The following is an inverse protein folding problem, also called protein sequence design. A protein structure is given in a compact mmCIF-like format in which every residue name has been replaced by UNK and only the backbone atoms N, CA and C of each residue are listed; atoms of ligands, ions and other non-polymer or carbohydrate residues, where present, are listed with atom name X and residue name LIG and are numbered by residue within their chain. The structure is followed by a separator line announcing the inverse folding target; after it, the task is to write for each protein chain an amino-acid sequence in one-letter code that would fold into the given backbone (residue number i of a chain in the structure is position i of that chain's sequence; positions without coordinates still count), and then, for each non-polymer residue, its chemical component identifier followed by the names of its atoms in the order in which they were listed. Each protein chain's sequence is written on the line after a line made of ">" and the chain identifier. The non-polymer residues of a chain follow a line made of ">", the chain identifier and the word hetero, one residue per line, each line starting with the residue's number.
data_IF_977274647493
#
_entry.id   IF_977274647493
#
_cell.length_a   1.000
_cell.length_b   1.000
_cell.length_c   1.000
_cell.angle_alpha   90.00
_cell.angle_beta   90.00
_cell.angle_gamma   90.00
#
_symmetry.space_group_name_H-M   'P 1'
#
loop_
_entity.id
_entity.type
_entity.pdbx_description
1 polymer ?
#
# COMPACT_ATOMS: atom_id res chain seq x y z
N UNK A 1 -7.41 -13.65 -15.81
CA UNK A 1 -6.07 -12.77 -15.23
C UNK A 1 -5.11 -14.01 -14.08
N UNK A 2 -5.75 -14.79 -13.80
CA UNK A 2 -5.30 -15.64 -12.79
C UNK A 2 -4.11 -16.62 -12.96
N UNK A 3 -4.22 -16.73 -14.13
CA UNK A 3 -2.58 -17.57 -14.80
C UNK A 3 -1.76 -16.69 -14.74
N UNK A 4 -1.54 -15.50 -15.02
CA UNK A 4 -0.43 -14.75 -15.26
C UNK A 4 0.55 -13.99 -14.33
N UNK A 5 -0.13 -13.55 -13.31
CA UNK A 5 0.73 -13.28 -11.84
C UNK A 5 0.96 -14.48 -11.23
N UNK A 6 0.85 -15.74 -11.83
CA UNK A 6 1.37 -17.53 -10.69
C UNK A 6 1.63 -18.06 -11.29
N UNK A 7 2.14 -17.81 -12.94
CA UNK A 7 2.83 -18.72 -13.76
C UNK A 7 4.18 -19.28 -12.91
N UNK A 8 4.54 -19.92 -13.42
CA UNK A 8 6.27 -20.56 -13.23
C UNK A 8 7.47 -19.68 -14.51
N UNK A 9 6.77 -19.59 -15.26
CA UNK A 9 7.72 -19.02 -16.65
C UNK A 9 8.21 -17.46 -16.32
N UNK A 10 7.84 -16.71 -15.32
CA UNK A 10 8.02 -15.11 -15.05
C UNK A 10 8.66 -15.49 -13.64
N UNK A 11 9.83 -14.48 -13.26
CA UNK A 11 10.55 -14.05 -12.70
C UNK A 11 10.28 -13.55 -11.27
N UNK A 12 10.28 -14.35 -9.70
CA UNK A 12 10.19 -13.73 -8.66
C UNK A 12 9.67 -11.85 -8.70
N UNK A 13 10.44 -11.47 -8.83
CA UNK A 13 11.08 -10.22 -9.26
C UNK A 13 10.07 -9.16 -10.51
N UNK A 14 9.45 -9.84 -11.16
CA UNK A 14 8.92 -9.51 -12.03
C UNK A 14 6.92 -9.37 -11.45
N UNK A 15 7.01 -10.62 -10.76
CA UNK A 15 5.74 -10.82 -10.00
C UNK A 15 5.79 -10.08 -9.13
N UNK A 16 6.59 -9.70 -8.32
CA UNK A 16 6.26 -9.05 -7.33
C UNK A 16 5.95 -7.35 -8.24
N UNK A 17 6.93 -6.97 -9.15
CA UNK A 17 6.72 -5.80 -9.42
C UNK A 17 5.25 -5.71 -10.11
N UNK A 18 4.87 -6.49 -10.61
CA UNK A 18 3.32 -6.55 -11.51
C UNK A 18 2.00 -6.22 -10.25
N UNK A 19 2.74 -7.35 -8.82
CA UNK A 19 1.89 -6.68 -7.86
C UNK A 19 1.92 -5.24 -7.37
N UNK A 20 2.94 -4.83 -7.27
CA UNK A 20 3.05 -3.20 -6.71
C UNK A 20 2.23 -2.43 -7.66
N UNK A 21 2.15 -2.40 -9.34
CA UNK A 21 1.48 -1.93 -10.39
C UNK A 21 0.52 -2.24 -10.27
N UNK A 22 -0.55 -3.38 -10.22
CA UNK A 22 -2.03 -3.86 -10.32
C UNK A 22 -2.66 -3.37 -8.97
N UNK A 23 -2.03 -4.15 -8.08
CA UNK A 23 -2.70 -4.89 -6.65
C UNK A 23 -2.27 -3.24 -5.72
N UNK A 24 -0.99 -2.92 -5.54
CA UNK A 24 -1.42 -1.83 -4.42
C UNK A 24 -0.92 -0.71 -5.06
N UNK A 25 -1.29 -0.52 -6.56
CA UNK A 25 -1.65 1.13 -7.06
C UNK A 25 -3.04 1.53 -6.78
N UNK A 26 -4.08 0.36 -7.14
CA UNK A 26 -4.99 0.15 -6.60
C UNK A 26 -5.82 0.33 -4.98
N UNK A 27 -5.02 -0.71 -4.24
CA UNK A 27 -5.08 0.08 -2.66
C UNK A 27 -4.60 1.13 -2.44
N UNK A 28 -3.67 2.01 -3.07
CA UNK A 28 -3.37 2.87 -1.86
C UNK A 28 -3.91 4.31 -3.51
N UNK A 29 -4.75 3.84 -3.73
CA UNK A 29 -5.39 5.05 -4.65
C UNK A 29 -5.93 6.17 -3.84
N UNK A 30 -5.95 7.31 -3.31
CA UNK A 30 -6.91 7.92 -2.88
C UNK A 30 -6.40 7.62 -1.12
N UNK A 31 -5.17 6.71 -0.89
CA UNK A 31 -4.59 6.74 0.29
C UNK A 31 -4.69 8.45 1.01
N UNK A 32 -4.20 9.21 0.73
CA UNK A 32 -4.33 10.49 1.06
C UNK A 32 -5.17 11.16 1.34
N UNK A 33 -6.93 10.96 1.01
CA UNK A 33 -7.62 11.36 1.61
C UNK A 33 -8.31 10.66 2.56
N UNK A 34 -8.07 8.86 2.73
CA UNK A 34 -8.88 8.19 3.30
C UNK A 34 -8.07 8.79 5.25
N UNK A 35 -9.15 8.28 6.07
CA UNK A 35 -9.08 8.36 7.50
C UNK A 35 -8.04 6.88 7.59
N UNK A 36 -6.70 7.27 7.95
CA UNK A 36 -5.99 6.16 8.82
C UNK A 36 -6.39 5.85 9.91
N UNK A 37 -6.76 4.58 10.29
CA UNK A 37 -6.99 3.95 11.53
C UNK A 37 -5.71 3.18 12.03
N UNK A 38 -5.36 3.49 13.07
CA UNK A 38 -4.21 2.24 13.54
C UNK A 38 -5.10 0.85 13.09
N UNK A 39 -6.09 0.60 13.15
CA UNK A 39 -6.34 -0.64 12.73
C UNK A 39 -6.82 -1.25 11.44
N UNK A 40 -6.79 -0.14 10.55
CA UNK A 40 -6.60 -0.22 9.29
C UNK A 40 -5.05 -0.77 8.93
N UNK A 41 -3.86 0.06 9.59
CA UNK A 41 -2.51 -0.02 9.31
C UNK A 41 -2.08 -1.08 9.55
N UNK A 42 -2.80 -1.96 10.78
CA UNK A 42 -2.09 -3.16 11.41
C UNK A 42 -3.14 -4.14 10.38
N UNK A 43 -4.09 -3.99 9.67
CA UNK A 43 -4.44 -4.81 8.71
C UNK A 43 -3.84 -5.46 7.13
N UNK A 44 -3.03 -4.02 6.75
CA UNK A 44 -2.35 -3.86 6.18
C UNK A 44 -1.32 -5.19 5.72
N UNK A 45 -0.22 -5.03 6.90
CA UNK A 45 0.63 -5.75 7.05
C UNK A 45 0.38 -7.69 6.99
N UNK A 46 -0.96 -8.19 7.59
CA UNK A 46 -1.30 -9.30 7.28
C UNK A 46 -1.81 -9.88 6.02
N UNK A 47 -2.16 -8.33 4.57
CA UNK A 47 -2.98 -8.50 3.92
C UNK A 47 -1.37 -8.50 2.58
N UNK A 48 -0.75 -7.93 2.91
CA UNK A 48 0.75 -8.00 2.34
C UNK A 48 1.41 -9.16 2.43
N UNK A 49 1.38 -9.74 3.62
CA UNK A 49 2.29 -11.02 3.83
C UNK A 49 1.00 -12.15 2.97
N UNK A 50 -0.77 -11.84 2.84
CA UNK A 50 -1.28 -13.05 2.20
C UNK A 50 -1.55 -12.91 0.66
N UNK A 51 -0.87 -11.58 0.39
CA UNK A 51 -0.44 -11.43 -1.22
C UNK A 51 0.81 -12.12 -1.41
N UNK A 52 1.35 -11.97 -0.38
CA UNK A 52 3.00 -12.38 -1.14
C UNK A 52 3.15 -14.26 -0.65
N UNK A 53 2.28 -14.75 0.21
CA UNK A 53 2.24 -16.34 -0.08
C UNK A 53 1.25 -16.88 -1.03
N UNK A 54 -0.04 -16.22 -1.22
CA UNK A 54 -0.59 -16.35 -2.71
C UNK A 54 0.30 -16.40 -4.13
N UNK A 55 1.43 -15.17 -4.13
CA UNK A 55 2.71 -15.18 -5.18
C UNK A 55 3.84 -16.67 -5.13
N UNK A 56 3.95 -16.62 -3.83
CA UNK A 56 4.88 -17.85 -3.39
C UNK A 56 4.33 -19.53 -3.64
N UNK A 57 2.89 -19.58 -3.56
CA UNK A 57 1.65 -20.40 -3.47
C UNK A 57 2.26 -21.52 -1.96
N UNK A 58 2.78 -21.09 -1.65
CA UNK A 58 2.51 -21.45 0.22
C UNK A 58 1.63 -21.62 0.63
N UNK A 59 1.59 -22.96 0.73
CA UNK A 59 0.26 -23.10 1.73
C UNK A 59 -0.02 -22.96 3.19
N UNK A 60 -0.96 -22.49 3.38
CA UNK A 60 -1.23 -22.34 5.52
C UNK A 60 -0.71 -23.35 6.04
N UNK A 61 -1.03 -24.88 5.38
CA UNK A 61 -0.57 -25.92 6.30
C UNK A 61 1.43 -25.76 6.33
N UNK A 62 1.86 -25.22 5.60
CA UNK A 62 3.18 -25.62 5.74
C UNK A 62 3.92 -24.19 6.89
N UNK A 63 2.72 -23.61 7.70
CA UNK A 63 3.50 -22.77 8.43
C UNK A 63 4.98 -21.83 8.26
N UNK A 64 5.11 -21.60 7.67
CA UNK A 64 6.14 -20.83 7.16
C UNK A 64 6.14 -19.46 7.83
N UNK A 65 7.20 -19.08 8.75
CA UNK A 65 7.18 -17.70 8.56
C UNK A 65 6.96 -16.42 7.94
N UNK A 66 6.59 -15.31 8.87
CA UNK A 66 6.73 -13.84 7.90
C UNK A 66 8.02 -13.80 7.10
N UNK A 67 9.08 -13.86 8.03
CA UNK A 67 10.79 -13.03 7.81
C UNK A 67 10.95 -14.00 6.62
N UNK A 68 10.39 -15.18 6.40
CA UNK A 68 11.43 -16.33 5.80
C UNK A 68 10.46 -16.54 4.11
N UNK A 69 8.74 -15.63 4.29
CA UNK A 69 8.08 -15.19 2.87
C UNK A 69 9.19 -14.08 2.17
N UNK A 70 9.48 -13.10 3.16
CA UNK A 70 9.96 -12.02 2.93
C UNK A 70 11.25 -12.25 2.25
N UNK A 71 12.47 -13.18 2.53
CA UNK A 71 14.04 -13.26 2.67
C UNK A 71 13.19 -14.26 1.08
N UNK A 72 12.61 -15.31 1.14
CA UNK A 72 12.65 -15.56 -0.72
C UNK A 72 12.22 -14.78 -1.77
N UNK A 73 11.66 -13.71 -1.27
CA UNK A 73 11.43 -12.67 -2.57
C UNK A 73 12.53 -11.79 -2.23
N UNK A 74 13.23 -11.97 -1.46
CA UNK A 74 14.62 -10.46 -1.13
C UNK A 74 13.36 -9.16 -0.79
N UNK A 75 12.27 -9.26 -0.59
CA UNK A 75 11.67 -8.27 -0.41
C UNK A 75 11.65 -7.44 1.56
N UNK A 76 11.10 -6.51 1.45
CA UNK A 76 10.71 -5.65 2.87
C UNK A 76 9.07 -5.71 3.27
N UNK A 77 8.57 -5.29 3.86
CA UNK A 77 7.49 -4.76 3.99
C UNK A 77 7.09 -3.25 3.58
N UNK A 78 6.71 -3.30 2.73
CA UNK A 78 6.93 -2.10 1.39
C UNK A 78 5.06 -1.20 1.91
N UNK A 79 3.98 -1.60 1.90
CA UNK A 79 2.56 -1.06 2.19
C UNK A 79 3.35 0.12 3.14
N UNK A 80 2.79 -0.54 4.60
CA UNK A 80 2.41 0.67 5.51
C UNK A 80 3.97 1.63 5.36
N UNK A 81 5.40 1.58 5.15
CA UNK A 81 6.19 2.82 4.64
C UNK A 81 5.83 3.34 3.68
N UNK A 82 4.90 2.87 2.70
CA UNK A 82 4.75 3.89 1.50
C UNK A 82 3.28 4.72 2.07
N UNK A 83 2.37 4.49 2.82
CA UNK A 83 1.14 5.13 3.15
C UNK A 83 1.99 6.15 4.12
N UNK A 84 3.13 5.54 5.04
CA UNK A 84 3.25 6.88 5.68
C UNK A 84 4.10 8.05 5.42
N UNK A 85 5.32 7.52 4.20
CA UNK A 85 5.57 8.24 3.22
C UNK A 85 4.81 9.14 2.48
N UNK A 86 3.82 9.14 1.79
CA UNK A 86 2.61 9.64 1.14
C UNK A 86 2.03 10.78 2.00
N UNK A 87 1.65 10.19 3.12
CA UNK A 87 1.21 11.45 4.55
C UNK A 87 1.76 12.00 4.67
N UNK A 88 3.02 11.69 4.91
CA UNK A 88 3.82 13.06 5.88
C UNK A 88 4.26 14.00 4.35
N UNK A 89 4.69 13.00 3.03
CA UNK A 89 4.71 14.08 1.74
C UNK A 89 3.58 15.19 1.23
N UNK A 90 2.20 14.30 1.55
CA UNK A 90 0.83 15.57 2.06
C UNK A 90 0.77 16.56 2.83
N UNK A 91 1.44 15.85 3.78
CA UNK A 91 1.38 17.42 4.89
C UNK A 91 2.25 18.25 4.73
N UNK A 92 3.33 17.82 4.26
CA UNK A 92 4.32 18.91 3.70
C UNK A 92 3.92 19.76 2.96
N UNK A 93 3.16 19.33 2.08
CA UNK A 93 2.77 20.16 0.77
C UNK A 93 1.56 21.04 1.39
N UNK A 94 0.86 20.83 2.36
CA UNK A 94 -0.28 21.56 2.96
C UNK A 94 0.59 22.65 3.52
N UNK A 95 1.69 22.41 4.47
CA UNK A 95 2.55 23.20 5.07
C UNK A 95 3.08 24.02 4.01
N UNK A 96 3.19 23.82 3.09
CA UNK A 96 3.78 24.48 2.30
C UNK A 96 2.90 25.77 1.75
N UNK A 97 1.92 25.56 1.47
CA UNK A 97 0.79 26.06 1.09
C UNK A 97 -0.55 26.02 1.74
N UNK A 98 -0.54 27.24 3.06
CA UNK A 98 -1.39 27.36 3.86
C UNK A 98 -2.42 28.11 3.36
N UNK A 99 -2.54 28.98 2.45
CA UNK A 99 -3.19 30.23 1.95
C UNK A 99 -4.12 29.24 0.80
N UNK A 100 -3.75 28.29 0.13
CA UNK A 100 -5.03 27.76 -0.81
C UNK A 100 -5.42 26.74 0.35
N UNK A 101 -5.32 26.26 1.50
CA UNK A 101 -5.82 25.61 2.12
C UNK A 101 -6.75 25.97 3.56
N UNK A 102 -6.47 27.37 3.61
CA UNK A 102 -7.42 28.15 4.70
C UNK A 102 -8.43 29.22 4.35
N UNK A 103 -7.71 29.43 3.30
CA UNK A 103 -8.88 30.63 2.22
C UNK A 103 -10.40 30.56 1.77
N UNK A 104 -10.06 29.01 0.97
CA UNK A 104 -11.14 28.21 0.74
C UNK A 104 -12.46 28.08 2.10
N UNK A 105 -12.04 28.43 3.18
CA UNK A 105 -13.14 28.28 4.03
C UNK A 105 -13.63 29.47 4.37
N UNK A 106 -13.49 30.77 4.20
CA UNK A 106 -13.83 31.86 4.32
C UNK A 106 -14.56 32.61 3.31
N UNK A 107 -14.83 31.84 1.94
CA UNK A 107 -15.99 32.21 0.64
C UNK A 107 -17.34 31.84 1.25
N UNK A 108 -17.23 30.50 1.78
CA UNK A 108 -18.52 29.71 2.23
C UNK A 108 -19.89 30.41 3.37
N UNK A 109 -19.07 31.45 4.17
CA UNK A 109 -19.59 31.59 5.15
C UNK A 109 -20.23 33.25 5.22
N UNK A 110 -19.75 33.92 3.66
CA UNK A 110 -20.28 35.16 3.20
C UNK A 110 -21.80 35.21 2.08
N UNK A 111 -21.95 34.22 2.11
CA UNK A 111 -23.58 33.75 0.71
C UNK A 111 -24.22 33.14 1.76
N UNK A 112 -24.46 32.91 2.88
CA UNK A 112 -25.75 32.81 3.77
C UNK A 112 -26.19 34.28 4.50
#
# INVERSE_FOLDING_TARGET
>A
MRNVLCSHDLSIDLRVRMISCYIFSVLLYGVEAWTLNEAFLKRLTPFEMWVYRRLLKISWVDRVRNEEVLRRLNQTTQLVNIIKKRKLEYFSHIMRHPEKYIQGNIQEEHHG
#
